data_IF_143382894694
#
_entry.id   IF_143382894694
#
_cell.length_a   1.000
_cell.length_b   1.000
_cell.length_c   1.000
_cell.angle_alpha   90.00
_cell.angle_beta   90.00
_cell.angle_gamma   90.00
#
_symmetry.space_group_name_H-M   'P 1'
#
loop_
_entity.id
_entity.type
_entity.pdbx_description
1 polymer ?
#
# COMPACT_ATOMS: atom_id res chain seq x y z
N UNK A 1 3.10 -18.94 2.37
CA UNK A 1 2.66 -19.38 1.31
C UNK A 1 2.15 -18.38 -0.27
N UNK A 2 3.36 -18.19 -0.88
CA UNK A 2 2.80 -17.17 -1.93
C UNK A 2 4.01 -18.05 -2.94
N UNK A 3 2.93 -18.87 -3.92
CA UNK A 3 3.24 -19.08 -5.54
C UNK A 3 3.71 -18.45 -5.99
N UNK A 4 5.05 -18.06 -6.74
CA UNK A 4 5.15 -17.24 -7.60
C UNK A 4 4.81 -17.75 -8.80
N UNK A 5 3.13 -17.45 -8.84
CA UNK A 5 2.37 -17.89 -10.16
C UNK A 5 3.34 -18.37 -11.33
N UNK A 6 3.90 -17.07 -11.52
CA UNK A 6 4.73 -17.38 -13.25
C UNK A 6 5.67 -18.36 -12.96
N UNK A 7 6.42 -18.52 -11.67
CA UNK A 7 7.64 -19.70 -11.88
C UNK A 7 7.09 -21.11 -11.42
N UNK A 8 5.71 -21.07 -11.06
CA UNK A 8 4.77 -22.28 -11.13
C UNK A 8 4.40 -22.84 -12.62
N UNK A 9 3.86 -21.97 -12.94
CA UNK A 9 3.04 -21.92 -14.14
C UNK A 9 4.40 -22.60 -15.36
N UNK A 10 5.26 -21.53 -15.54
CA UNK A 10 6.37 -22.14 -16.43
C UNK A 10 7.42 -23.35 -15.75
N UNK A 11 7.34 -23.80 -14.96
CA UNK A 11 7.65 -24.71 -14.04
C UNK A 11 6.95 -26.54 -14.52
N UNK A 12 5.46 -25.77 -14.26
CA UNK A 12 4.27 -26.92 -14.99
C UNK A 12 4.25 -27.16 -16.64
N UNK A 13 4.15 -26.46 -17.35
CA UNK A 13 4.23 -26.26 -18.61
C UNK A 13 5.64 -26.84 -19.21
N UNK A 14 6.74 -26.53 -18.72
CA UNK A 14 7.94 -27.64 -18.83
C UNK A 14 7.64 -28.55 -18.96
N UNK A 15 7.20 -29.12 -17.86
CA UNK A 15 7.01 -30.65 -17.25
C UNK A 15 5.74 -31.53 -18.43
N UNK A 16 5.48 -30.58 -18.24
CA UNK A 16 4.35 -30.71 -19.41
C UNK A 16 4.94 -30.67 -21.09
N UNK A 17 5.51 -30.63 -21.32
CA UNK A 17 6.20 -30.05 -22.70
C UNK A 17 5.57 -29.28 -23.90
N UNK A 18 4.95 -28.22 -23.29
CA UNK A 18 4.42 -27.29 -23.94
C UNK A 18 5.37 -25.83 -24.25
N UNK A 19 6.27 -25.99 -23.52
CA UNK A 19 7.24 -24.62 -23.75
C UNK A 19 8.61 -26.04 -23.93
N UNK A 20 9.81 -25.12 -24.59
CA UNK A 20 10.94 -25.61 -24.41
C UNK A 20 11.92 -24.96 -23.13
N UNK A 21 13.07 -25.79 -23.06
CA UNK A 21 13.85 -25.18 -21.83
C UNK A 21 14.02 -23.48 -22.07
N UNK A 22 14.74 -23.63 -23.68
CA UNK A 22 14.84 -21.82 -23.83
C UNK A 22 13.83 -20.63 -23.62
N UNK A 23 12.70 -21.42 -23.94
CA UNK A 23 11.15 -20.66 -24.00
C UNK A 23 10.86 -20.20 -21.77
N UNK A 24 11.20 -21.37 -21.20
CA UNK A 24 11.49 -21.40 -19.80
C UNK A 24 12.15 -20.35 -19.24
N UNK A 25 13.74 -20.37 -19.97
CA UNK A 25 14.40 -19.58 -19.70
C UNK A 25 14.13 -17.91 -20.02
N UNK A 26 13.79 -17.86 -20.74
CA UNK A 26 12.99 -16.39 -21.32
C UNK A 26 12.25 -15.52 -20.74
N UNK A 27 10.97 -16.81 -20.00
CA UNK A 27 10.38 -16.37 -18.70
C UNK A 27 10.86 -15.86 -17.33
N UNK A 28 12.03 -15.95 -17.11
CA UNK A 28 12.65 -16.06 -15.87
C UNK A 28 13.48 -13.94 -15.83
N UNK A 29 13.23 -13.51 -17.12
CA UNK A 29 13.73 -12.10 -16.96
C UNK A 29 12.22 -11.32 -17.05
N UNK A 30 11.80 -11.04 -15.93
CA UNK A 30 11.26 -10.21 -14.92
C UNK A 30 10.33 -8.85 -15.36
N UNK A 31 10.02 -8.80 -16.50
CA UNK A 31 9.10 -7.87 -17.05
C UNK A 31 8.62 -7.79 -18.28
N UNK A 32 8.61 -8.83 -19.13
CA UNK A 32 7.66 -9.28 -20.43
C UNK A 32 6.37 -9.80 -19.94
N UNK A 33 5.85 -10.43 -19.24
CA UNK A 33 4.71 -11.31 -19.27
C UNK A 33 3.77 -11.36 -18.26
N UNK A 34 3.54 -10.23 -17.63
CA UNK A 34 2.26 -10.33 -16.84
C UNK A 34 1.10 -10.17 -17.48
N UNK A 35 1.18 -9.19 -18.56
CA UNK A 35 0.61 -8.96 -19.95
C UNK A 35 0.06 -10.72 -20.65
N UNK A 36 0.60 -11.78 -20.70
CA UNK A 36 0.50 -13.25 -21.19
C UNK A 36 -0.28 -13.91 -20.29
N UNK A 37 0.09 -13.44 -18.97
CA UNK A 37 -0.33 -15.12 -18.36
C UNK A 37 -1.74 -14.65 -18.06
N UNK A 38 -2.48 -14.13 -18.02
CA UNK A 38 -4.17 -13.57 -18.26
C UNK A 38 -4.53 -14.22 -19.11
N UNK A 39 -3.73 -14.80 -19.95
CA UNK A 39 -4.40 -15.41 -21.41
C UNK A 39 -4.48 -16.69 -20.95
N UNK A 40 -3.69 -17.37 -20.61
CA UNK A 40 -3.96 -18.82 -20.03
C UNK A 40 -4.51 -19.12 -19.34
N UNK A 41 -5.81 -18.49 -18.71
CA UNK A 41 -7.26 -18.44 -18.25
C UNK A 41 -8.47 -18.66 -19.04
N UNK A 42 -8.23 -18.33 -21.03
CA UNK A 42 -9.26 -18.15 -21.70
C UNK A 42 -9.85 -16.95 -21.45
N UNK A 43 -9.50 -15.43 -20.74
CA UNK A 43 -10.14 -14.53 -20.91
C UNK A 43 -9.00 -13.29 -21.88
N UNK A 44 -9.14 -13.90 -22.95
CA UNK A 44 -8.91 -13.02 -24.35
C UNK A 44 -9.81 -13.82 -25.47
N UNK A 45 -11.05 -13.09 -25.59
CA UNK A 45 -11.76 -13.21 -26.73
C UNK A 45 -11.61 -12.07 -27.62
N UNK A 46 -10.88 -12.05 -28.56
CA UNK A 46 -10.59 -11.61 -29.57
C UNK A 46 -10.58 -9.63 -30.17
N UNK A 47 -10.44 -9.27 -28.37
CA UNK A 47 -10.63 -7.92 -28.84
C UNK A 47 -9.44 -7.29 -27.71
N UNK A 48 -8.70 -6.28 -28.22
CA UNK A 48 -7.96 -5.63 -27.55
C UNK A 48 -8.20 -5.25 -26.09
N UNK A 49 -9.17 -4.93 -25.67
CA UNK A 49 -9.56 -4.44 -24.75
C UNK A 49 -9.51 -5.43 -23.02
N UNK A 50 -9.24 -4.96 -22.03
CA UNK A 50 -9.12 -6.12 -21.03
C UNK A 50 -10.31 -6.29 -20.77
N UNK A 51 -11.06 -7.16 -20.32
CA UNK A 51 -12.20 -7.27 -19.56
C UNK A 51 -12.98 -6.38 -18.20
N UNK A 52 -13.41 -5.83 -18.48
CA UNK A 52 -14.56 -4.78 -17.71
C UNK A 52 -14.76 -5.46 -16.56
N UNK A 53 -13.82 -5.70 -15.63
CA UNK A 53 -14.57 -6.08 -14.32
C UNK A 53 -14.95 -4.86 -13.36
N UNK A 54 -15.73 -5.05 -12.53
CA UNK A 54 -16.90 -4.01 -11.98
C UNK A 54 -15.50 -3.51 -11.03
N UNK A 55 -14.39 -3.88 -10.93
CA UNK A 55 -13.39 -3.29 -9.68
C UNK A 55 -11.98 -1.65 -10.60
N UNK A 56 -12.11 -2.12 -12.07
CA UNK A 56 -11.72 -1.03 -12.80
C UNK A 56 -12.88 0.40 -13.50
N UNK A 57 -14.24 0.40 -13.06
CA UNK A 57 -15.07 1.05 -13.29
C UNK A 57 -14.48 2.34 -12.46
N UNK A 58 -14.81 3.35 -12.84
CA UNK A 58 -14.41 4.75 -12.04
C UNK A 58 -15.31 5.21 -10.55
N UNK A 59 -15.11 5.73 -10.25
CA UNK A 59 -15.95 5.96 -9.23
C UNK A 59 -17.64 6.49 -9.12
N UNK A 60 -17.52 7.18 -10.09
CA UNK A 60 -18.60 8.17 -11.06
C UNK A 60 -19.74 7.11 -11.43
N UNK A 61 -19.12 6.45 -12.08
CA UNK A 61 -20.08 5.06 -12.59
C UNK A 61 -20.47 4.09 -11.58
N UNK A 62 -19.64 3.87 -10.57
CA UNK A 62 -20.17 2.84 -9.80
C UNK A 62 -20.87 3.24 -8.74
N UNK A 63 -20.32 4.54 -8.28
CA UNK A 63 -21.30 5.29 -7.37
C UNK A 63 -21.51 6.71 -7.19
N UNK A 64 -22.12 6.95 -8.35
CA UNK A 64 -22.36 8.43 -8.82
C UNK A 64 -22.87 9.52 -7.37
N UNK A 65 -23.72 9.18 -6.12
CA UNK A 65 -23.78 9.75 -5.23
C UNK A 65 -22.41 10.17 -4.51
N UNK A 66 -21.52 9.05 -4.25
CA UNK A 66 -20.07 9.57 -3.66
C UNK A 66 -19.33 10.32 -4.09
N UNK A 67 -19.23 10.09 -5.73
CA UNK A 67 -18.75 10.65 -6.78
C UNK A 67 -18.90 12.41 -6.26
N UNK A 68 -20.35 12.43 -6.64
CA UNK A 68 -20.97 13.84 -6.48
C UNK A 68 -20.57 14.88 -4.76
N UNK A 69 -20.43 14.08 -3.54
CA UNK A 69 -20.52 14.12 -2.60
C UNK A 69 -18.92 14.69 -1.99
N UNK A 70 -18.07 13.83 -2.89
CA UNK A 70 -16.36 14.37 -2.98
C UNK A 70 -16.17 15.70 -3.91
N UNK A 71 -16.93 15.76 -4.75
CA UNK A 71 -16.87 17.10 -5.55
C UNK A 71 -17.53 18.20 -5.14
N UNK A 72 -18.82 17.99 -3.81
CA UNK A 72 -18.98 19.07 -3.32
C UNK A 72 -18.16 19.51 -2.24
N UNK A 73 -17.35 18.47 -1.26
CA UNK A 73 -16.45 18.70 -0.23
C UNK A 73 -15.22 19.55 -0.92
N UNK A 74 -15.06 19.05 -2.39
CA UNK A 74 -13.69 19.42 -2.49
C UNK A 74 -13.83 21.17 -3.22
N UNK A 75 -15.08 21.65 -3.40
CA UNK A 75 -16.09 23.13 -3.76
C UNK A 75 -15.75 23.83 -2.64
N UNK A 76 -16.83 23.10 -1.16
CA UNK A 76 -16.36 23.66 -0.13
C UNK A 76 -15.28 24.20 0.35
N UNK A 77 -14.11 23.19 0.40
CA UNK A 77 -12.34 23.33 0.89
C UNK A 77 -12.03 24.96 -0.20
N UNK A 78 -12.02 24.97 -1.44
CA UNK A 78 -11.86 25.70 -2.61
C UNK A 78 -12.55 27.30 -2.15
N UNK A 79 -13.79 27.25 -1.38
CA UNK A 79 -14.43 28.80 -1.17
C UNK A 79 -14.53 28.85 0.24
N UNK A 80 -13.61 28.44 0.83
CA UNK A 80 -13.54 28.43 2.78
C UNK A 80 -12.48 28.67 3.02
N UNK A 81 -12.55 29.72 3.89
CA UNK A 81 -11.15 30.05 4.61
C UNK A 81 -11.24 29.18 5.59
N UNK A 82 -10.51 27.96 5.61
CA UNK A 82 -10.24 27.06 6.61
C UNK A 82 -9.14 27.45 7.83
N UNK A 83 -9.74 27.39 9.19
CA UNK A 83 -9.17 28.27 10.23
C UNK A 83 -8.73 27.14 11.62
N UNK A 84 -9.11 25.96 10.97
CA UNK A 84 -8.59 24.99 11.86
C UNK A 84 -7.09 24.54 12.31
N UNK A 85 -6.78 24.61 13.24
CA UNK A 85 -5.23 24.63 13.14
C UNK A 85 -4.75 23.16 12.77
N UNK A 86 -5.54 22.64 13.13
CA UNK A 86 -5.10 20.73 12.98
C UNK A 86 -5.03 19.99 11.19
N UNK A 87 -5.97 21.25 10.85
CA UNK A 87 -6.20 20.66 9.17
C UNK A 87 -5.64 21.27 8.36
N UNK A 88 -5.27 20.45 7.24
CA UNK A 88 -4.24 21.21 5.92
C UNK A 88 -4.44 20.52 4.78
N UNK A 89 -3.99 21.20 3.43
CA UNK A 89 -4.14 20.80 2.75
C UNK A 89 -2.90 20.19 1.38
N UNK A 90 -3.22 18.66 1.81
CA UNK A 90 -1.67 17.87 1.40
C UNK A 90 -1.66 17.96 -0.19
N UNK A 91 -0.31 17.17 -0.51
CA UNK A 91 0.11 17.56 -1.79
C UNK A 91 -0.73 16.41 -2.61
N UNK A 92 -1.00 16.71 -3.93
CA UNK A 92 -1.53 15.51 -5.32
C UNK A 92 -0.38 14.11 -5.26
N UNK A 93 0.94 14.81 -4.90
CA UNK A 93 1.71 13.59 -4.93
C UNK A 93 0.88 12.32 -3.76
N UNK A 94 0.82 13.22 -2.55
CA UNK A 94 0.87 12.33 -1.47
C UNK A 94 -0.83 11.09 -1.62
N UNK A 95 -1.83 12.25 -2.30
CA UNK A 95 -2.86 11.40 -2.70
C UNK A 95 -2.97 10.46 -3.76
N UNK A 96 -2.14 10.38 -4.85
CA UNK A 96 -1.80 9.68 -5.95
C UNK A 96 -1.31 8.36 -5.28
N UNK A 97 -0.47 8.43 -4.45
CA UNK A 97 0.02 7.59 -3.34
C UNK A 97 -0.42 6.89 -2.55
N UNK A 98 -1.68 7.29 -1.95
CA UNK A 98 -2.93 7.00 -0.49
C UNK A 98 -3.78 6.23 -1.69
N UNK A 99 -3.71 6.26 -3.08
CA UNK A 99 -5.15 5.85 -3.68
C UNK A 99 -4.38 4.25 -4.42
N UNK A 100 -3.09 3.83 -4.47
CA UNK A 100 -2.60 3.12 -5.08
C UNK A 100 -2.52 1.94 -5.00
N UNK A 101 -1.82 0.57 -5.54
CA UNK A 101 -1.81 -0.45 -5.59
C UNK A 101 -1.62 -1.34 -3.99
N UNK A 102 -0.78 -0.07 -3.21
CA UNK A 102 -0.16 -0.66 -2.13
C UNK A 102 -1.37 -0.84 -0.61
N UNK A 103 -2.59 0.07 -1.05
CA UNK A 103 -3.54 -0.59 0.07
C UNK A 103 -3.86 -2.06 -0.20
N UNK A 104 -3.28 -2.96 -1.60
CA UNK A 104 -3.78 -4.71 -1.38
C UNK A 104 -2.98 -5.59 -0.51
N UNK A 105 -2.06 -5.24 -0.36
CA UNK A 105 -0.48 -5.19 0.38
C UNK A 105 -0.95 -5.94 2.07
N UNK A 106 -1.15 -6.98 2.12
CA UNK A 106 -0.89 -7.17 3.81
C UNK A 106 0.62 -7.81 4.04
N UNK A 107 0.94 -7.20 4.73
CA UNK A 107 2.65 -6.87 5.62
C UNK A 107 2.74 -6.48 6.64
N UNK A 108 2.04 -8.01 8.05
CA UNK A 108 2.32 -7.98 8.62
C UNK A 108 3.70 -8.16 9.40
N UNK A 109 4.55 -7.67 10.29
CA UNK A 109 5.68 -7.93 11.17
C UNK A 109 6.59 -6.52 10.36
N UNK A 110 8.04 -6.65 10.31
CA UNK A 110 9.19 -5.40 10.13
C UNK A 110 9.39 -5.55 8.47
N UNK A 111 9.98 -4.61 8.31
CA UNK A 111 10.54 -4.81 7.28
C UNK A 111 11.95 -6.19 7.12
N UNK A 112 12.00 -7.28 6.41
CA UNK A 112 12.81 -8.50 6.69
C UNK A 112 12.31 -9.75 7.76
N UNK A 113 11.40 -9.15 8.35
CA UNK A 113 11.04 -10.09 9.20
C UNK A 113 8.73 -10.05 9.28
N UNK A 114 8.84 -10.83 7.94
CA UNK A 114 7.18 -10.38 7.76
C UNK A 114 6.99 -11.66 7.85
N UNK A 115 5.48 -12.13 8.38
CA UNK A 115 4.87 -13.37 8.72
C UNK A 115 4.52 -13.37 7.28
N UNK A 116 3.96 -12.98 6.39
CA UNK A 116 3.86 -13.26 4.92
C UNK A 116 4.79 -12.68 4.03
N UNK A 117 4.84 -13.80 3.05
CA UNK A 117 5.44 -13.76 1.41
C UNK A 117 5.06 -12.43 0.68
N UNK A 118 6.40 -11.88 -0.48
CA UNK A 118 5.70 -11.19 -1.54
C UNK A 118 5.81 -9.44 -1.18
N UNK A 119 6.63 -9.44 -0.12
CA UNK A 119 6.77 -8.41 0.51
C UNK A 119 8.45 -6.92 0.15
N UNK A 120 8.83 -7.86 -0.92
CA UNK A 120 9.96 -6.73 -1.64
C UNK A 120 10.20 -5.77 -2.01
N UNK A 121 8.78 -5.35 -2.39
CA UNK A 121 8.47 -3.79 -2.45
C UNK A 121 8.21 -3.08 -1.26
N UNK A 122 7.00 -4.02 -0.74
CA UNK A 122 6.42 -2.81 0.88
C UNK A 122 8.02 -2.53 1.60
N UNK A 123 8.75 -3.64 1.74
CA UNK A 123 9.79 -3.59 2.76
C UNK A 123 10.67 -2.30 2.24
N UNK A 124 10.71 -2.33 1.03
CA UNK A 124 11.61 -0.78 0.29
C UNK A 124 10.83 0.55 0.52
N UNK A 125 9.33 0.22 0.60
CA UNK A 125 8.85 1.22 0.80
C UNK A 125 8.44 2.31 1.99
N UNK A 126 8.58 0.65 3.16
CA UNK A 126 8.90 1.01 4.36
C UNK A 126 9.93 1.53 5.35
N UNK A 127 11.10 1.26 4.78
CA UNK A 127 12.45 1.40 5.12
C UNK A 127 12.67 2.52 4.24
N UNK A 128 12.24 3.42 3.29
CA UNK A 128 12.09 4.92 2.85
C UNK A 128 11.77 5.76 3.35
N UNK A 129 10.55 5.08 4.27
CA UNK A 129 9.78 6.16 5.11
C UNK A 129 10.51 6.24 6.41
N UNK A 130 10.90 5.23 6.96
CA UNK A 130 11.86 5.50 8.10
C UNK A 130 13.04 6.29 7.95
N UNK A 131 14.09 6.14 6.81
CA UNK A 131 14.79 6.77 6.72
C UNK A 131 14.54 8.45 6.46
N UNK A 132 13.33 8.74 5.70
CA UNK A 132 13.28 10.05 5.47
C UNK A 132 12.71 10.48 7.00
N UNK A 133 11.81 10.26 7.27
CA UNK A 133 11.35 10.30 9.11
C UNK A 133 12.82 10.49 9.70
N UNK A 134 13.76 9.64 10.04
CA UNK A 134 14.49 10.18 10.58
C UNK A 134 15.64 11.45 10.06
N UNK A 135 15.37 11.23 8.96
CA UNK A 135 16.13 12.79 8.17
C UNK A 135 15.60 14.15 8.48
N UNK A 136 14.15 13.64 8.58
CA UNK A 136 13.11 15.15 8.60
C UNK A 136 13.49 15.44 9.74
N UNK A 137 13.99 15.12 10.48
CA UNK A 137 13.61 15.28 12.41
C UNK A 137 15.09 15.58 12.41
N UNK A 138 16.25 15.70 11.59
CA UNK A 138 17.65 15.65 11.75
C UNK A 138 18.29 14.49 12.70
N UNK A 139 17.56 13.26 12.80
CA UNK A 139 17.83 12.27 13.97
C UNK A 139 19.19 11.52 13.23
N UNK A 140 20.21 11.03 14.31
CA UNK A 140 21.25 9.95 13.86
C UNK A 140 20.32 8.23 14.10
N UNK A 141 20.25 7.92 13.20
CA UNK A 141 19.90 5.93 12.72
C UNK A 141 20.66 5.46 14.07
N UNK A 142 22.19 5.90 14.64
CA UNK A 142 22.46 5.04 16.06
C UNK A 142 21.75 4.85 17.24
N UNK A 143 21.21 6.30 17.15
CA UNK A 143 20.68 6.91 18.51
C UNK A 143 18.81 6.62 18.51
N UNK A 144 18.76 6.90 16.92
CA UNK A 144 16.53 6.88 17.36
C UNK A 144 16.41 5.65 16.10
N UNK A 145 15.90 4.84 16.22
CA UNK A 145 14.64 4.31 15.36
C UNK A 145 13.12 5.02 15.20
N UNK A 146 12.72 4.39 14.39
CA UNK A 146 11.29 5.14 14.37
C UNK A 146 10.26 4.03 13.65
N UNK A 147 9.00 3.60 13.91
CA UNK A 147 8.11 2.98 13.42
C UNK A 147 7.36 4.11 12.82
N UNK A 148 6.71 3.36 11.46
CA UNK A 148 5.90 4.46 10.54
C UNK A 148 4.52 3.69 10.23
N UNK A 149 4.56 2.31 11.03
CA UNK A 149 3.00 1.72 11.29
C UNK A 149 1.51 2.15 11.69
N UNK A 150 2.25 3.37 13.05
CA UNK A 150 0.72 3.49 13.42
C UNK A 150 -0.30 4.15 12.31
N UNK A 151 -1.93 3.61 13.30
CA UNK A 151 -2.34 4.25 11.85
C UNK A 151 -2.56 5.87 11.82
N UNK A 152 -2.82 6.14 13.39
CA UNK A 152 -3.16 7.71 13.78
C UNK A 152 -2.49 8.48 14.65
N UNK A 153 -2.33 9.53 15.11
CA UNK A 153 -2.09 9.80 16.56
C UNK A 153 -2.35 9.17 17.60
N UNK A 154 -3.95 9.18 17.98
CA UNK A 154 -3.63 9.03 19.19
C UNK A 154 -3.87 6.96 18.94
N UNK A 155 -3.79 5.80 18.14
CA UNK A 155 -3.01 4.89 18.17
C UNK A 155 -1.28 4.56 18.78
N UNK A 156 -0.84 5.39 17.81
CA UNK A 156 0.44 6.13 17.95
C UNK A 156 0.65 6.02 19.85
N UNK A 157 0.16 7.01 20.45
CA UNK A 157 -0.06 7.51 21.81
C UNK A 157 0.06 6.23 23.15
N UNK A 158 -1.20 5.31 22.61
CA UNK A 158 -1.71 4.10 23.20
C UNK A 158 -0.83 3.00 22.98
N UNK A 159 -0.20 2.59 21.91
CA UNK A 159 1.00 2.00 21.29
C UNK A 159 2.06 2.35 22.83
N UNK A 160 2.84 3.41 22.53
CA UNK A 160 3.90 3.52 23.36
C UNK A 160 3.52 3.38 25.19
N UNK A 161 2.22 3.77 25.40
CA UNK A 161 1.60 3.38 26.43
C UNK A 161 1.38 1.98 26.79
N UNK A 162 1.16 1.15 25.76
CA UNK A 162 1.23 -0.44 26.06
C UNK A 162 2.43 -1.09 26.01
N UNK A 163 3.30 -0.24 25.52
CA UNK A 163 4.58 -0.75 25.13
C UNK A 163 5.82 -1.02 26.42
N UNK A 164 5.11 0.57 27.57
CA UNK A 164 6.09 1.22 28.11
C UNK A 164 5.59 0.65 29.85
N UNK A 165 4.35 0.38 29.84
CA UNK A 165 3.44 0.63 30.62
C UNK A 165 2.88 -0.59 31.09
N UNK A 166 2.65 -0.97 32.36
CA UNK A 166 1.97 -2.44 32.79
C UNK A 166 0.41 -1.18 33.15
N UNK A 167 -0.93 -2.31 32.54
CA UNK A 167 -2.13 -2.00 32.91
C UNK A 167 -2.39 -1.06 34.63
N UNK A 168 -2.64 -0.09 34.78
CA UNK A 168 -3.06 1.02 35.88
C UNK A 168 -1.94 1.77 36.23
N UNK A 169 -0.44 2.05 35.29
CA UNK A 169 0.26 2.77 35.68
C UNK A 169 -0.23 4.53 35.38
N UNK A 170 0.40 4.93 36.49
CA UNK A 170 -0.02 6.38 36.29
C UNK A 170 0.90 7.21 35.10
N UNK A 171 0.04 8.22 34.24
CA UNK A 171 0.70 8.97 33.25
C UNK A 171 0.07 10.25 33.79
N UNK A 172 0.71 11.36 33.66
CA UNK A 172 0.53 12.80 33.73
C UNK A 172 0.73 13.29 32.59
N UNK A 173 -0.67 13.98 31.98
CA UNK A 173 -0.40 15.07 30.52
C UNK A 173 -0.82 16.49 30.55
N UNK A 174 -1.14 17.83 30.12
CA UNK A 174 -1.64 18.64 29.92
C UNK A 174 -3.31 18.42 30.13
N UNK A 175 -4.15 18.84 30.81
CA UNK A 175 -5.01 19.20 30.78
C UNK A 175 -6.09 19.21 30.00
N UNK A 176 -6.93 18.32 29.49
CA UNK A 176 -7.99 19.26 28.41
C UNK A 176 -9.23 19.99 29.03
N UNK A 177 -8.96 21.62 29.50
CA UNK A 177 -9.77 22.22 29.61
C UNK A 177 -11.28 22.39 29.58
N UNK A 178 -12.36 22.16 30.56
CA UNK A 178 -13.81 21.83 30.50
C UNK A 178 -14.31 23.08 30.39
#
# INVERSE_FOLDING_TARGET
YTLNLERVVVGTLLGLGKITPEQAAACQTGDADAKFMVSAQGITTGTKARPQLAGNKPLSEVDPTMAALVQDEKARQMRCIELIASENFTSRAVMECLGSALTNKYSEGQPGARYYGGNEVIDKVENLCKERALKAFSLNEKEWGVNVQPYSGSPANFAVYTALLPPHARVMGLDLPS
#
